data_IF_084141787018
#
_entry.id   IF_084141787018
#
_cell.length_a   1.000
_cell.length_b   1.000
_cell.length_c   1.000
_cell.angle_alpha   90.00
_cell.angle_beta   90.00
_cell.angle_gamma   90.00
#
_symmetry.space_group_name_H-M   'P 1'
#
loop_
_entity.id
_entity.type
_entity.pdbx_description
1 polymer ?
#
# COMPACT_ATOMS: atom_id res chain seq x y z
N UNK A 1 43.51 33.34 26.54
CA UNK A 1 42.99 32.17 25.72
C UNK A 1 41.45 31.79 26.01
N UNK A 2 40.54 32.14 25.34
CA UNK A 2 39.52 31.80 25.43
C UNK A 2 39.08 30.63 24.80
N UNK A 3 39.00 29.29 25.37
CA UNK A 3 38.29 28.01 24.39
C UNK A 3 36.70 27.97 23.83
N UNK A 4 36.39 28.46 22.74
CA UNK A 4 34.88 28.77 22.34
C UNK A 4 34.48 26.70 22.15
N UNK A 5 33.47 26.95 22.81
CA UNK A 5 32.49 25.90 22.85
C UNK A 5 31.76 25.58 21.34
N UNK A 6 32.18 24.04 20.82
CA UNK A 6 31.00 24.60 19.59
C UNK A 6 29.38 24.16 20.37
N UNK A 7 28.70 24.89 19.25
CA UNK A 7 26.80 25.01 19.86
C UNK A 7 26.92 23.43 19.43
N UNK A 8 25.21 23.34 20.01
CA UNK A 8 25.01 22.06 20.36
C UNK A 8 24.11 21.65 18.88
N UNK A 9 24.62 20.98 18.13
CA UNK A 9 23.96 20.22 16.93
C UNK A 9 22.57 20.33 17.58
N UNK A 10 21.14 20.75 16.76
CA UNK A 10 19.88 20.24 16.58
C UNK A 10 20.05 18.76 16.28
N UNK A 11 19.77 17.87 16.87
CA UNK A 11 19.34 16.65 16.51
C UNK A 11 17.76 16.36 15.84
N UNK A 12 17.38 16.55 14.70
CA UNK A 12 16.29 16.58 14.50
C UNK A 12 15.90 14.82 14.52
N UNK A 13 15.09 14.71 15.41
CA UNK A 13 14.35 13.38 15.82
C UNK A 13 13.39 12.92 14.43
N UNK A 14 14.03 12.38 13.42
CA UNK A 14 13.35 11.83 12.37
C UNK A 14 12.36 10.97 12.15
N UNK A 15 12.62 10.12 13.42
CA UNK A 15 12.14 8.70 13.63
C UNK A 15 10.28 8.59 13.96
N UNK A 16 9.54 9.92 14.38
CA UNK A 16 8.23 9.66 15.09
C UNK A 16 7.52 10.12 13.99
N UNK A 17 7.39 11.16 12.66
CA UNK A 17 6.45 11.54 12.11
C UNK A 17 5.55 10.60 11.51
N UNK A 18 6.29 9.47 11.04
CA UNK A 18 4.98 8.61 10.28
C UNK A 18 3.96 8.02 11.23
N UNK A 19 4.36 7.67 12.65
CA UNK A 19 3.65 7.40 13.46
C UNK A 19 2.97 8.47 14.09
N UNK A 20 3.16 9.61 13.86
CA UNK A 20 2.21 10.68 14.49
C UNK A 20 1.13 11.22 13.85
N UNK A 21 1.36 10.97 12.03
CA UNK A 21 0.36 11.39 11.11
C UNK A 21 -1.13 10.21 11.12
N UNK A 22 -0.76 9.09 11.65
CA UNK A 22 -2.06 7.98 12.11
C UNK A 22 -2.49 8.22 13.17
N UNK A 23 -1.71 8.97 14.37
CA UNK A 23 -2.50 9.12 15.74
C UNK A 23 -3.16 10.42 15.57
N UNK A 24 -2.75 11.16 14.70
CA UNK A 24 -3.62 12.25 14.07
C UNK A 24 -5.22 12.11 13.65
N UNK A 25 -4.83 11.52 12.56
CA UNK A 25 -5.98 10.90 11.48
C UNK A 25 -6.86 9.94 12.52
N UNK A 26 -6.33 9.20 13.20
CA UNK A 26 -6.82 8.24 14.11
C UNK A 26 -6.83 6.64 12.98
N UNK A 27 -7.98 5.77 13.19
CA UNK A 27 -7.81 4.41 13.34
C UNK A 27 -8.39 4.22 11.51
N UNK A 28 -9.25 5.06 10.95
CA UNK A 28 -9.95 4.96 9.93
C UNK A 28 -10.83 4.15 10.03
N UNK A 29 -11.92 4.35 8.90
CA UNK A 29 -13.19 3.23 8.90
C UNK A 29 -13.22 1.98 8.41
N UNK A 30 -13.42 1.20 9.50
CA UNK A 30 -12.78 -0.38 9.75
C UNK A 30 -14.26 -0.77 8.61
N UNK A 31 -13.99 -1.27 6.62
CA UNK A 31 -15.42 -1.54 6.33
C UNK A 31 -14.85 -2.98 5.93
N UNK A 32 -15.61 -3.49 5.23
CA UNK A 32 -15.64 -4.74 4.47
C UNK A 32 -15.29 -4.71 2.99
N UNK A 33 -14.51 -5.18 2.50
CA UNK A 33 -14.12 -4.91 0.97
C UNK A 33 -15.34 -4.89 0.16
N UNK A 34 -15.82 -5.95 0.24
CA UNK A 34 -16.97 -6.51 -0.29
C UNK A 34 -18.28 -5.60 -0.51
N UNK A 35 -18.33 -4.98 0.81
CA UNK A 35 -19.59 -3.25 0.89
C UNK A 35 -19.11 -2.27 0.02
N UNK A 36 -17.89 -2.11 0.20
CA UNK A 36 -16.85 -0.95 -0.63
C UNK A 36 -17.35 -1.34 -2.22
N UNK A 37 -17.00 -2.52 -2.49
CA UNK A 37 -17.11 -2.63 -3.94
C UNK A 37 -18.64 -2.54 -4.18
N UNK A 38 -19.80 -2.70 -3.72
CA UNK A 38 -21.24 -3.07 -3.72
C UNK A 38 -21.81 -1.61 -3.75
N UNK A 39 -21.50 -1.30 -3.03
CA UNK A 39 -21.96 0.63 -2.42
C UNK A 39 -21.05 0.85 -4.04
N UNK A 40 -19.76 1.49 -4.09
CA UNK A 40 -19.71 1.82 -5.31
C UNK A 40 -20.21 1.30 -6.76
N UNK A 41 -20.82 -0.25 -6.52
CA UNK A 41 -21.30 -0.29 -8.14
C UNK A 41 -22.83 0.02 -8.28
N UNK A 42 -23.43 0.33 -7.34
CA UNK A 42 -24.62 1.00 -7.05
C UNK A 42 -24.40 2.20 -7.31
N UNK A 43 -23.51 3.00 -6.83
CA UNK A 43 -23.47 4.65 -7.48
C UNK A 43 -22.85 5.04 -8.26
N UNK A 44 -22.04 3.74 -9.23
CA UNK A 44 -21.19 3.97 -10.20
C UNK A 44 -21.74 3.61 -11.47
N UNK A 45 -22.90 2.65 -11.32
CA UNK A 45 -22.96 0.97 -12.14
C UNK A 45 -21.73 0.66 -12.93
N UNK A 46 -20.48 0.71 -12.51
CA UNK A 46 -18.92 0.05 -12.65
C UNK A 46 -18.37 -0.52 -11.58
N UNK A 47 -17.42 -1.58 -11.62
CA UNK A 47 -16.77 -2.02 -10.99
C UNK A 47 -15.76 -1.00 -10.05
N UNK A 48 -15.69 -1.19 -8.85
CA UNK A 48 -14.40 -0.09 -8.37
C UNK A 48 -12.91 -0.24 -8.62
N UNK A 49 -12.61 0.55 -9.37
CA UNK A 49 -10.99 0.45 -9.29
C UNK A 49 -9.90 1.16 -8.25
N UNK A 50 -9.08 -0.26 -7.81
CA UNK A 50 -8.42 -0.35 -7.03
C UNK A 50 -6.57 -0.28 -7.41
N UNK A 51 -5.61 1.13 -7.74
CA UNK A 51 -4.50 1.21 -7.61
C UNK A 51 -4.08 -0.14 -6.04
N UNK A 52 -3.43 -0.63 -6.58
CA UNK A 52 -2.24 -1.80 -5.47
C UNK A 52 -0.69 -1.70 -5.65
N UNK A 53 -0.76 -1.05 -4.09
CA UNK A 53 1.01 -0.80 -4.03
C UNK A 53 1.39 -2.30 -3.69
N UNK A 54 2.17 -3.02 -5.26
CA UNK A 54 2.48 -4.63 -5.16
C UNK A 54 3.87 -4.76 -4.18
N UNK A 55 4.28 -3.76 -4.04
CA UNK A 55 5.43 -3.66 -2.68
C UNK A 55 5.66 -3.98 -1.44
N UNK A 56 4.34 -3.47 -1.42
CA UNK A 56 4.42 -3.70 0.11
C UNK A 56 2.97 -5.03 0.54
N UNK A 57 2.61 -5.68 -1.03
CA UNK A 57 2.07 -6.87 -0.96
C UNK A 57 2.87 -8.13 -0.84
N UNK A 58 3.86 -8.16 -1.86
CA UNK A 58 5.15 -8.78 -2.30
C UNK A 58 5.73 -8.81 -0.64
N UNK A 59 6.24 -7.87 0.26
CA UNK A 59 6.69 -8.15 1.28
C UNK A 59 5.91 -8.97 2.57
N UNK A 60 4.61 -8.48 2.62
CA UNK A 60 3.65 -9.14 3.49
C UNK A 60 3.51 -11.22 2.91
N UNK A 61 3.64 -11.28 1.96
CA UNK A 61 3.12 -12.51 1.75
C UNK A 61 4.36 -13.54 1.97
N UNK A 62 5.55 -12.76 2.41
CA UNK A 62 6.73 -13.71 2.48
C UNK A 62 6.36 -14.31 3.81
N UNK A 63 5.59 -14.26 4.63
CA UNK A 63 5.42 -14.54 5.85
C UNK A 63 4.73 -15.78 6.05
N UNK A 64 4.39 -16.67 4.54
CA UNK A 64 3.45 -17.65 4.18
C UNK A 64 4.52 -19.02 4.69
N UNK A 65 3.99 -19.68 5.82
CA UNK A 65 4.03 -21.14 5.44
C UNK A 65 3.74 -22.57 4.99
N UNK A 66 4.69 -23.24 5.30
CA UNK A 66 3.99 -24.62 4.75
C UNK A 66 4.37 -24.50 2.79
N UNK A 67 4.60 -25.61 2.49
CA UNK A 67 4.77 -26.45 1.11
C UNK A 67 5.94 -25.40 0.28
N UNK A 68 6.20 -25.87 -0.66
CA UNK A 68 7.15 -25.27 -1.60
C UNK A 68 7.72 -24.19 -1.88
N UNK A 69 6.51 -23.35 -1.92
CA UNK A 69 6.45 -22.00 -2.82
C UNK A 69 5.13 -21.09 -1.55
N UNK A 70 5.51 -20.93 -0.24
CA UNK A 70 4.69 -20.67 0.76
C UNK A 70 3.73 -18.82 0.39
N UNK A 71 4.77 -18.22 -0.38
CA UNK A 71 4.30 -17.07 -0.38
C UNK A 71 3.72 -16.53 -1.67
N UNK A 72 4.38 -17.12 -2.91
CA UNK A 72 3.04 -17.38 -4.16
C UNK A 72 2.13 -17.85 -3.63
N UNK A 73 1.86 -19.11 -2.82
CA UNK A 73 0.45 -19.95 -2.63
C UNK A 73 -0.24 -18.78 -1.81
N UNK A 74 0.38 -17.73 -1.46
CA UNK A 74 -0.67 -16.72 -0.64
C UNK A 74 -1.03 -15.58 -1.45
N UNK A 75 0.04 -15.14 -2.37
CA UNK A 75 -0.49 -14.27 -3.20
C UNK A 75 -1.56 -15.05 -4.29
N UNK A 76 -1.68 -15.94 -4.74
CA UNK A 76 -2.60 -16.58 -5.64
C UNK A 76 -3.59 -16.65 -4.55
N UNK A 77 -4.22 -16.81 -3.90
CA UNK A 77 -5.37 -16.42 -3.22
C UNK A 77 -5.55 -15.59 -2.83
N UNK A 78 -5.00 -14.23 -2.51
CA UNK A 78 -4.75 -13.39 -2.42
C UNK A 78 -6.14 -12.40 -4.14
N UNK A 79 -5.54 -12.93 -4.84
CA UNK A 79 -5.58 -12.81 -5.99
C UNK A 79 -7.23 -13.23 -6.47
N UNK A 80 -7.12 -14.77 -6.27
CA UNK A 80 -8.63 -15.12 -6.37
C UNK A 80 -9.74 -14.59 -5.71
N UNK A 81 -9.17 -13.96 -4.05
CA UNK A 81 -10.48 -13.29 -3.15
C UNK A 81 -10.74 -11.86 -4.56
N UNK A 82 -9.78 -11.08 -5.42
CA UNK A 82 -9.78 -9.89 -5.93
C UNK A 82 -11.15 -10.65 -6.85
N UNK A 83 -10.79 -11.36 -7.80
CA UNK A 83 -11.41 -11.76 -8.43
C UNK A 83 -13.26 -12.01 -8.34
N UNK A 84 -13.39 -12.82 -6.72
CA UNK A 84 -14.55 -12.66 -5.97
C UNK A 84 -15.64 -11.11 -5.58
N UNK A 85 -14.30 -10.31 -5.76
CA UNK A 85 -14.99 -9.17 -5.41
C UNK A 85 -15.36 -8.17 -6.84
N UNK A 86 -16.51 -7.43 -6.58
CA UNK A 86 -16.68 -6.37 -8.36
C UNK A 86 -15.59 -5.36 -7.85
N UNK A 87 -14.17 -5.34 -8.24
CA UNK A 87 -12.95 -4.36 -7.97
C UNK A 87 -12.49 -5.17 -9.54
N UNK A 88 -11.83 -3.76 -10.18
CA UNK A 88 -10.59 -3.72 -10.81
C UNK A 88 -9.36 -3.64 -10.12
N UNK A 89 -8.27 -4.82 -9.99
CA UNK A 89 -6.92 -4.40 -9.69
C UNK A 89 -6.42 -3.64 -10.47
N UNK A 90 -5.54 -2.48 -10.35
CA UNK A 90 -4.31 -2.01 -10.92
C UNK A 90 -3.08 -2.34 -10.10
N UNK A 91 -2.27 -2.86 -10.57
CA UNK A 91 -1.09 -3.41 -9.52
C UNK A 91 0.15 -3.09 -10.01
N UNK A 92 0.70 -1.80 -9.70
CA UNK A 92 1.52 -0.96 -9.55
C UNK A 92 2.97 -1.46 -9.02
N UNK A 93 4.02 -1.28 -9.96
CA UNK A 93 5.36 -1.73 -9.45
C UNK A 93 5.94 -0.33 -9.65
N UNK A 94 6.92 -0.23 -8.22
CA UNK A 94 8.52 0.19 -8.15
C UNK A 94 8.69 0.66 -9.82
N UNK A 95 9.75 1.78 -9.91
CA UNK A 95 10.39 2.18 -11.27
C UNK A 95 11.65 2.09 -11.10
N UNK A 96 12.05 2.85 -12.00
CA UNK A 96 13.62 2.54 -12.29
C UNK A 96 14.80 4.02 -11.51
N UNK A 97 13.87 4.62 -11.33
CA UNK A 97 13.94 6.09 -10.75
C UNK A 97 13.48 6.13 -9.04
N UNK A 98 13.27 4.74 -8.31
CA UNK A 98 12.95 4.88 -7.14
C UNK A 98 14.21 5.29 -6.11
N UNK A 99 14.20 6.20 -5.02
CA UNK A 99 15.37 6.60 -4.34
C UNK A 99 16.19 5.26 -3.96
N UNK A 100 17.30 5.20 -4.20
CA UNK A 100 18.58 4.18 -3.41
C UNK A 100 18.34 4.28 -1.64
N UNK A 101 18.32 5.45 -1.55
CA UNK A 101 18.49 5.85 0.04
C UNK A 101 17.15 6.23 0.23
N UNK A 102 16.69 5.57 1.33
CA UNK A 102 15.37 5.99 2.52
C UNK A 102 16.09 5.68 3.65
N UNK A 103 15.88 7.22 4.40
CA UNK A 103 16.41 7.56 5.37
C UNK A 103 17.47 6.78 6.68
N UNK A 104 18.55 7.35 5.28
CA UNK A 104 19.67 6.71 5.39
C UNK A 104 19.90 5.17 5.59
N UNK A 105 18.90 4.69 5.55
CA UNK A 105 19.13 3.22 5.24
C UNK A 105 19.85 2.90 3.47
N UNK A 106 20.09 1.73 3.11
CA UNK A 106 19.63 1.60 1.66
C UNK A 106 19.11 0.75 1.62
N UNK A 107 18.27 0.82 0.78
CA UNK A 107 16.72 0.06 0.40
C UNK A 107 16.98 -0.10 -1.31
N UNK A 108 17.79 -0.72 -1.74
CA UNK A 108 17.99 -1.47 -2.86
C UNK A 108 19.47 -1.51 -2.87
N UNK A 109 19.76 -2.51 -3.48
CA UNK A 109 21.52 -2.92 -4.38
C UNK A 109 21.44 -4.72 -4.29
N UNK A 110 22.57 -5.27 -4.56
CA UNK A 110 23.22 -6.22 -5.22
C UNK A 110 23.04 -6.98 -3.69
N UNK A 111 22.87 -6.53 -2.41
CA UNK A 111 22.86 -7.36 -0.83
C UNK A 111 21.69 -7.40 -0.12
N UNK A 112 20.41 -6.46 -0.35
CA UNK A 112 19.08 -6.07 0.34
C UNK A 112 18.59 -7.44 -0.93
N UNK A 113 18.20 -8.46 0.36
CA UNK A 113 17.27 -9.45 0.10
C UNK A 113 15.80 -8.92 -0.20
N UNK A 114 15.89 -9.10 -1.25
CA UNK A 114 14.54 -8.98 -2.45
C UNK A 114 13.54 -9.93 -1.94
N UNK A 115 12.18 -9.84 -1.52
CA UNK A 115 11.41 -10.96 -1.73
C UNK A 115 11.45 -11.87 -1.90
N UNK A 116 10.88 -12.81 -1.28
CA UNK A 116 11.03 -14.43 -1.32
C UNK A 116 10.32 -14.96 -2.97
N UNK A 117 9.33 -14.27 -3.21
CA UNK A 117 9.00 -14.40 -4.40
C UNK A 117 9.85 -13.61 -5.40
N UNK A 118 10.33 -13.86 -6.35
CA UNK A 118 10.82 -13.73 -7.17
C UNK A 118 9.73 -12.28 -7.60
N UNK A 119 9.87 -11.00 -8.17
CA UNK A 119 8.78 -10.15 -8.79
C UNK A 119 8.33 -10.46 -10.16
N UNK A 120 9.22 -11.12 -10.92
CA UNK A 120 9.08 -11.70 -11.76
C UNK A 120 7.86 -13.03 -11.87
N UNK A 121 8.17 -14.01 -10.85
CA UNK A 121 7.01 -14.78 -10.72
C UNK A 121 5.72 -14.27 -10.27
N UNK A 122 5.61 -13.34 -9.37
CA UNK A 122 4.63 -12.57 -9.21
C UNK A 122 3.90 -12.12 -10.69
N UNK A 123 4.76 -11.34 -11.41
CA UNK A 123 4.39 -10.40 -12.69
C UNK A 123 3.73 -11.78 -13.74
N UNK A 124 4.24 -12.47 -13.91
CA UNK A 124 3.62 -14.01 -14.45
C UNK A 124 2.16 -13.96 -14.38
N UNK A 125 2.22 -14.33 -12.62
CA UNK A 125 1.16 -15.00 -12.03
C UNK A 125 -0.23 -14.02 -12.12
N UNK A 126 0.14 -12.54 -11.92
CA UNK A 126 -0.98 -11.44 -12.46
C UNK A 126 -1.23 -11.76 -13.79
N UNK A 127 -0.38 -11.53 -15.00
CA UNK A 127 -0.58 -11.80 -16.19
C UNK A 127 -1.77 -13.00 -16.70
N UNK A 128 -1.72 -14.12 -15.80
CA UNK A 128 -1.90 -15.16 -15.98
C UNK A 128 -3.91 -15.22 -15.32
N UNK A 129 -3.84 -14.11 -14.32
CA UNK A 129 -5.24 -13.88 -14.09
C UNK A 129 -5.83 -12.98 -14.72
N UNK A 130 -5.11 -12.15 -15.78
CA UNK A 130 -6.00 -11.11 -16.91
C UNK A 130 -5.45 -9.70 -15.89
N UNK A 131 -5.03 -9.57 -15.21
CA UNK A 131 -4.85 -8.05 -13.95
C UNK A 131 -3.43 -7.40 -14.84
N UNK A 132 -4.31 -6.26 -14.31
CA UNK A 132 -3.31 -4.75 -15.32
C UNK A 132 -1.92 -4.99 -14.28
N UNK A 133 -0.84 -4.31 -15.25
CA UNK A 133 0.06 -4.14 -15.04
C UNK A 133 0.79 -3.02 -14.62
N UNK A 134 1.30 -1.65 -13.86
CA UNK A 134 2.11 -0.48 -14.44
C UNK A 134 3.03 -0.34 -13.46
N UNK A 135 4.23 0.32 -14.34
CA UNK A 135 5.12 0.59 -13.34
C UNK A 135 5.21 2.09 -13.33
N UNK A 136 5.54 2.43 -12.20
CA UNK A 136 5.80 3.83 -11.58
C UNK A 136 7.00 4.49 -12.37
N UNK A 137 7.21 5.61 -12.80
CA UNK A 137 8.61 6.54 -12.83
C UNK A 137 9.64 5.72 -11.73
N UNK A 138 8.60 6.51 -10.65
CA UNK A 138 9.74 5.97 -9.07
C UNK A 138 9.06 5.16 -8.11
N UNK A 139 8.77 5.79 -7.29
CA UNK A 139 7.90 4.57 -6.07
C UNK A 139 6.64 4.43 -6.29
N UNK A 140 5.91 3.27 -6.41
CA UNK A 140 4.65 2.97 -6.29
C UNK A 140 3.29 3.64 -6.04
N UNK A 141 3.59 3.80 -4.40
CA UNK A 141 3.07 4.44 -3.44
C UNK A 141 2.69 5.91 -3.79
N UNK A 142 3.17 6.78 -4.57
CA UNK A 142 3.57 7.97 -5.55
C UNK A 142 2.50 7.72 -6.39
N UNK A 143 3.30 6.63 -7.27
CA UNK A 143 1.92 6.78 -8.67
C UNK A 143 0.30 6.39 -8.29
N UNK A 144 0.39 5.58 -7.09
CA UNK A 144 -0.93 4.88 -6.48
C UNK A 144 -1.74 6.27 -6.26
N UNK A 145 -1.10 7.27 -5.60
CA UNK A 145 -1.70 8.55 -5.48
C UNK A 145 -2.31 9.50 -6.64
N UNK A 146 -1.32 9.29 -7.22
CA UNK A 146 -1.19 10.51 -8.69
C UNK A 146 -2.18 9.80 -9.59
N UNK A 147 -2.39 8.09 -9.73
CA UNK A 147 -3.63 7.81 -10.76
C UNK A 147 -5.03 7.89 -10.29
N UNK A 148 -5.04 7.81 -8.78
CA UNK A 148 -6.24 8.47 -8.02
C UNK A 148 -6.77 9.68 -7.97
N UNK A 149 -5.63 10.72 -8.00
CA UNK A 149 -5.94 12.47 -8.16
C UNK A 149 -6.80 11.89 -9.81
N UNK A 150 -6.05 11.53 -10.55
CA UNK A 150 -6.60 11.71 -12.05
C UNK A 150 -7.84 10.76 -12.67
N UNK A 151 -8.06 10.30 -11.44
CA UNK A 151 -9.45 9.85 -11.63
C UNK A 151 -9.32 8.31 -12.64
N UNK A 152 -8.25 7.55 -12.87
CA UNK A 152 -7.59 6.36 -13.21
C UNK A 152 -8.78 5.75 -12.55
N UNK A 153 -8.34 5.62 -10.68
CA UNK A 153 -8.43 4.55 -10.16
C UNK A 153 -9.60 5.48 -9.20
N UNK A 154 -10.40 4.23 -8.25
CA UNK A 154 -10.87 5.16 -7.43
C UNK A 154 -10.71 5.05 -5.84
N UNK A 155 -9.67 4.40 -5.66
CA UNK A 155 -9.24 4.78 -4.36
C UNK A 155 -7.74 3.67 -4.43
N UNK A 156 -6.85 3.31 -3.18
CA UNK A 156 -5.38 3.20 -3.37
C UNK A 156 -5.13 2.15 -2.14
N UNK A 157 -4.73 0.78 -2.60
CA UNK A 157 -4.36 -0.07 -1.29
C UNK A 157 -2.90 0.06 -1.41
N UNK A 158 -2.31 0.58 -0.27
CA UNK A 158 -1.20 0.80 0.68
C UNK A 158 -1.19 0.99 2.40
N UNK A 159 0.30 0.25 2.28
CA UNK A 159 0.83 0.29 3.92
C UNK A 159 1.13 1.28 4.71
N UNK A 160 1.48 2.29 3.55
CA UNK A 160 2.62 3.16 3.64
C UNK A 160 1.83 4.62 3.75
N UNK A 161 1.92 5.74 4.88
CA UNK A 161 0.90 6.60 4.97
C UNK A 161 1.68 7.83 3.59
N UNK A 162 3.21 7.36 3.72
CA UNK A 162 3.07 8.87 2.49
C UNK A 162 2.07 8.80 1.11
N UNK A 163 1.57 7.45 1.33
CA UNK A 163 0.35 7.92 -0.08
C UNK A 163 -1.16 8.67 0.46
N UNK A 164 -1.14 8.70 1.69
CA UNK A 164 -2.22 9.97 2.02
C UNK A 164 -1.07 11.34 2.00
N UNK A 165 0.17 11.57 2.04
CA UNK A 165 1.02 12.53 1.69
C UNK A 165 1.17 13.14 0.26
N UNK A 166 0.89 12.15 -0.79
CA UNK A 166 0.55 12.36 -2.07
C UNK A 166 -0.56 12.86 -2.58
N UNK A 167 -1.62 13.05 -1.73
CA UNK A 167 -2.85 13.32 -1.81
C UNK A 167 -3.67 12.48 -2.57
N UNK A 168 -3.64 11.13 -2.10
CA UNK A 168 -4.90 10.30 -2.42
C UNK A 168 -6.04 10.73 -1.39
N UNK A 169 -7.35 10.45 -1.88
CA UNK A 169 -8.23 11.34 -1.75
C UNK A 169 -8.77 9.68 -0.51
N UNK A 170 -8.85 8.28 -0.89
CA UNK A 170 -9.18 7.31 -0.55
C UNK A 170 -8.47 6.18 -0.29
N UNK A 171 -7.58 6.15 0.77
CA UNK A 171 -6.39 5.42 0.87
C UNK A 171 -7.39 3.73 1.68
N UNK A 172 -7.00 2.51 1.32
CA UNK A 172 -7.32 1.51 2.22
C UNK A 172 -5.87 0.85 2.90
N UNK A 173 -6.20 0.38 3.89
CA UNK A 173 -4.87 -0.27 4.77
C UNK A 173 -5.54 -1.29 5.35
N UNK A 174 -4.17 -1.91 5.73
CA UNK A 174 -4.71 -3.45 6.27
C UNK A 174 -5.85 -4.50 6.24
N UNK A 175 -5.41 -4.87 4.63
CA UNK A 175 -6.69 -5.53 4.21
C UNK A 175 -6.40 -7.20 4.83
N UNK A 176 -7.14 -7.18 6.14
CA UNK A 176 -7.33 -8.11 7.37
C UNK A 176 -8.69 -8.68 7.23
N UNK A 177 -8.48 -10.16 7.85
CA UNK A 177 -10.00 -10.72 8.44
C UNK A 177 -11.08 -10.10 9.39
N UNK A 178 -11.75 -9.92 10.09
CA UNK A 178 -12.78 -9.58 10.60
C UNK A 178 -12.77 -9.77 12.35
N UNK A 179 -12.59 -11.17 11.69
CA UNK A 179 -11.86 -12.03 13.19
C UNK A 179 -10.66 -12.47 13.29
N UNK A 180 -9.95 -12.89 14.45
CA UNK A 180 -8.58 -12.92 14.02
C UNK A 180 -8.27 -14.90 14.19
N UNK A 181 -9.68 -15.25 14.28
CA UNK A 181 -9.87 -16.44 13.97
C UNK A 181 -9.77 -17.06 12.74
N UNK A 182 -10.11 -15.80 11.72
CA UNK A 182 -10.45 -16.17 10.22
C UNK A 182 -8.70 -15.91 9.73
N UNK A 183 -8.52 -16.67 8.78
CA UNK A 183 -7.02 -16.16 8.03
C UNK A 183 -7.94 -15.44 6.66
N UNK A 184 -8.43 -15.47 6.34
CA UNK A 184 -9.14 -15.02 4.56
C UNK A 184 -9.58 -12.95 5.05
N UNK A 185 -8.35 -12.42 4.37
CA UNK A 185 -8.52 -10.83 4.11
C UNK A 185 -10.19 -11.03 4.20
N UNK A 186 -10.76 -10.13 4.77
CA UNK A 186 -11.96 -9.40 4.21
C UNK A 186 -12.13 -7.98 4.29
N UNK A 187 -11.48 -7.08 5.07
CA UNK A 187 -11.86 -6.00 5.43
C UNK A 187 -10.63 -4.57 5.86
N UNK A 188 -10.93 -3.76 5.51
CA UNK A 188 -9.60 -2.62 5.19
C UNK A 188 -10.13 -1.90 6.41
N UNK A 189 -9.10 -0.84 6.31
CA UNK A 189 -9.44 0.20 7.19
C UNK A 189 -9.34 1.52 6.39
N UNK A 190 -10.42 2.32 5.94
CA UNK A 190 -10.94 3.46 5.10
C UNK A 190 -10.05 4.90 5.12
N UNK A 191 -9.37 4.95 5.04
CA UNK A 191 -9.03 6.59 4.75
C UNK A 191 -9.31 7.60 3.92
N UNK A 192 -10.41 8.74 4.06
CA UNK A 192 -10.67 9.79 3.06
C UNK A 192 -10.36 11.00 3.62
N UNK A 193 -9.58 11.61 2.46
CA UNK A 193 -9.45 13.43 2.40
C UNK A 193 -10.16 14.03 3.09
N UNK A 194 -11.17 13.84 2.85
CA UNK A 194 -12.73 14.72 3.04
C UNK A 194 -12.90 14.86 4.72
N UNK A 195 -12.94 13.52 5.33
CA UNK A 195 -12.96 13.07 6.63
C UNK A 195 -11.95 13.98 7.14
N UNK A 196 -10.59 14.05 7.07
CA UNK A 196 -9.77 14.27 7.90
C UNK A 196 -9.85 15.68 7.92
N UNK A 197 -10.51 16.93 7.07
CA UNK A 197 -9.95 18.17 7.30
C UNK A 197 -11.21 18.56 8.50
N UNK A 198 -12.26 17.80 8.74
CA UNK A 198 -13.25 18.36 9.70
C UNK A 198 -12.63 18.00 10.65
N UNK A 199 -11.52 17.12 11.00
CA UNK A 199 -10.79 16.78 12.50
C UNK A 199 -9.91 17.53 13.04
N UNK A 200 -9.53 18.88 12.12
CA UNK A 200 -8.33 19.16 12.61
C UNK A 200 -8.95 21.11 12.93
N UNK A 201 -9.95 21.54 12.66
CA UNK A 201 -10.54 22.40 12.73
C UNK A 201 -11.05 22.88 14.07
#
# INVERSE_FOLDING_TARGET
>A
MGKLTPASGLHIASTNTKCSIYKEIGPGQRIAVSKLAAEHYIQHSRPFRLAIDTSIWLFQIQSGKGGTNPALRTFYYRLLRLLSLNIHPLFVFDGPNKPTWKRNKKVGGPNVRVSSVPEFLAKQLLKHFGFPLHYAPGEAEAECALLQREGIVDAVLSEDVDTLMFGSGMTLRSWTPEQKSSKTPTHVNVYRADATKESSG
#
